data_IF_720520731858
#
_entry.id   IF_720520731858
#
_cell.length_a   1.000
_cell.length_b   1.000
_cell.length_c   1.000
_cell.angle_alpha   90.00
_cell.angle_beta   90.00
_cell.angle_gamma   90.00
#
_symmetry.space_group_name_H-M   'P 1'
#
loop_
_entity.id
_entity.type
_entity.pdbx_description
1 polymer ?
#
# COMPACT_ATOMS: atom_id res chain seq x y z
N UNK A 1 5.15 -44.52 46.37
CA UNK A 1 5.08 -43.97 44.94
C UNK A 1 3.74 -42.70 45.25
N UNK A 2 3.19 -42.38 45.90
CA UNK A 2 1.96 -41.15 45.98
C UNK A 2 3.13 -39.81 46.31
N UNK A 3 3.65 -40.33 46.76
CA UNK A 3 4.19 -38.20 47.48
C UNK A 3 5.64 -38.02 45.83
N UNK A 4 6.11 -39.30 45.61
CA UNK A 4 7.03 -38.59 44.78
C UNK A 4 5.74 -38.27 43.30
N UNK A 5 4.49 -38.50 43.17
CA UNK A 5 3.83 -38.43 41.59
C UNK A 5 3.23 -37.10 42.13
N UNK A 6 2.89 -36.55 43.34
CA UNK A 6 2.44 -35.36 43.71
C UNK A 6 3.42 -34.48 43.58
N UNK A 7 4.89 -35.01 43.70
CA UNK A 7 5.98 -33.86 43.47
C UNK A 7 6.41 -33.61 41.56
N UNK A 8 6.29 -34.33 40.87
CA UNK A 8 6.16 -34.68 39.62
C UNK A 8 5.26 -33.89 38.97
N UNK A 9 3.88 -33.89 39.55
CA UNK A 9 2.68 -33.37 39.33
C UNK A 9 3.13 -31.47 39.82
N UNK A 10 3.25 -31.12 40.56
CA UNK A 10 3.72 -30.13 41.10
C UNK A 10 4.74 -29.34 40.35
N UNK A 11 6.10 -30.22 39.71
CA UNK A 11 7.10 -29.84 38.81
C UNK A 11 6.27 -29.54 37.34
N UNK A 12 5.27 -30.60 37.37
CA UNK A 12 5.40 -30.34 35.70
C UNK A 12 3.78 -28.79 35.67
N UNK A 13 2.81 -28.41 36.38
CA UNK A 13 2.35 -27.43 37.07
C UNK A 13 3.10 -25.99 37.33
N UNK A 14 4.22 -26.17 37.47
CA UNK A 14 5.17 -25.49 37.74
C UNK A 14 5.80 -24.68 36.30
N UNK A 15 5.85 -25.71 35.35
CA UNK A 15 6.97 -25.26 34.55
C UNK A 15 5.94 -25.34 33.15
N UNK A 16 4.61 -25.35 33.36
CA UNK A 16 3.57 -25.21 32.52
C UNK A 16 2.72 -23.18 32.86
N UNK A 17 3.30 -22.63 34.22
CA UNK A 17 2.82 -21.86 35.02
C UNK A 17 3.87 -20.95 34.51
N UNK A 18 5.15 -21.23 34.04
CA UNK A 18 6.05 -20.04 33.50
C UNK A 18 6.21 -20.18 32.10
N UNK A 19 5.83 -20.95 31.22
CA UNK A 19 5.67 -20.98 30.06
C UNK A 19 5.12 -19.95 29.74
N UNK A 20 3.75 -20.03 30.16
CA UNK A 20 2.29 -19.26 30.42
C UNK A 20 2.47 -17.81 30.48
N UNK A 21 3.29 -17.70 31.47
CA UNK A 21 3.94 -16.39 32.36
C UNK A 21 4.67 -15.53 30.91
N UNK A 22 5.78 -16.66 30.77
CA UNK A 22 6.91 -16.13 29.84
C UNK A 22 5.98 -15.74 28.10
N UNK A 23 5.40 -16.28 27.99
CA UNK A 23 4.42 -16.22 26.87
C UNK A 23 3.20 -14.69 26.80
N UNK A 24 3.14 -14.54 27.59
CA UNK A 24 2.08 -13.38 28.72
C UNK A 24 2.85 -12.15 28.51
N UNK A 25 4.18 -11.92 28.87
CA UNK A 25 5.08 -11.18 29.12
C UNK A 25 5.66 -10.59 27.63
N UNK A 26 5.94 -11.50 26.90
CA UNK A 26 6.68 -11.86 25.97
C UNK A 26 5.38 -10.69 24.42
N UNK A 27 4.29 -10.96 24.77
CA UNK A 27 2.36 -10.68 24.19
C UNK A 27 2.66 -9.23 24.52
N UNK A 28 2.58 -8.72 26.02
CA UNK A 28 2.42 -7.40 26.53
C UNK A 28 3.62 -6.67 26.31
N UNK A 29 4.76 -7.10 25.79
CA UNK A 29 6.25 -6.35 25.32
C UNK A 29 5.75 -6.39 23.81
N UNK A 30 5.66 -7.15 23.15
CA UNK A 30 4.72 -6.63 21.43
C UNK A 30 3.73 -5.52 21.55
N UNK A 31 3.02 -5.66 22.47
CA UNK A 31 1.99 -4.18 22.70
C UNK A 31 2.51 -2.95 22.52
N UNK A 32 3.36 -3.11 23.90
CA UNK A 32 4.32 -2.08 24.33
C UNK A 32 4.91 -1.20 23.08
N UNK A 33 5.58 -2.73 22.38
CA UNK A 33 6.39 -2.63 21.16
C UNK A 33 5.48 -1.59 19.96
N UNK A 34 4.32 -2.32 19.47
CA UNK A 34 2.99 -1.71 18.42
C UNK A 34 2.85 -0.26 19.25
N UNK A 35 2.54 -0.24 20.55
CA UNK A 35 2.50 1.54 20.78
C UNK A 35 3.02 1.85 20.69
N UNK A 36 4.50 1.67 21.07
CA UNK A 36 6.35 2.77 21.66
C UNK A 36 6.27 3.20 19.87
N UNK A 37 6.20 2.60 18.74
CA UNK A 37 6.37 2.64 17.88
C UNK A 37 5.42 3.94 17.04
N UNK A 38 4.74 4.87 17.88
CA UNK A 38 4.48 6.28 17.86
C UNK A 38 5.13 7.13 18.59
N UNK A 39 6.24 7.53 17.75
CA UNK A 39 6.86 8.96 18.53
C UNK A 39 7.87 9.40 18.02
N UNK A 40 8.08 10.35 17.12
CA UNK A 40 9.83 10.74 15.91
C UNK A 40 9.68 10.14 14.81
N UNK A 41 8.34 10.15 13.97
CA UNK A 41 8.81 10.45 12.77
C UNK A 41 8.02 11.64 12.68
N UNK A 42 8.71 13.19 12.12
CA UNK A 42 7.56 13.73 12.08
C UNK A 42 6.92 13.94 10.23
N UNK A 43 5.90 12.58 10.54
CA UNK A 43 4.80 12.46 9.39
C UNK A 43 4.02 13.95 9.60
N UNK A 44 4.19 15.04 8.31
CA UNK A 44 3.26 15.72 8.02
C UNK A 44 1.98 15.19 7.60
N UNK A 45 0.91 15.14 8.86
CA UNK A 45 -0.40 14.71 8.51
C UNK A 45 -1.49 15.59 7.74
N UNK A 46 -1.19 14.82 6.64
CA UNK A 46 -1.97 15.52 5.25
C UNK A 46 -3.22 15.94 5.90
N UNK A 47 -3.62 17.19 6.21
CA UNK A 47 -5.04 17.68 6.95
C UNK A 47 -5.91 17.35 5.68
N UNK A 48 -7.24 16.88 6.08
CA UNK A 48 -8.09 16.60 5.46
C UNK A 48 -9.65 17.13 5.52
N UNK A 49 -10.25 17.80 4.66
CA UNK A 49 -11.50 18.16 4.83
C UNK A 49 -12.45 17.35 4.98
N UNK A 50 -12.74 16.05 5.19
CA UNK A 50 -13.47 15.27 5.60
C UNK A 50 -12.58 14.08 5.97
N UNK A 51 -13.40 13.56 7.55
CA UNK A 51 -12.80 12.47 7.94
C UNK A 51 -13.05 11.48 7.22
N UNK A 52 -11.49 10.69 6.99
CA UNK A 52 -11.57 9.26 5.62
C UNK A 52 -12.13 8.45 6.19
N UNK A 53 -12.83 7.96 5.67
CA UNK A 53 -13.68 6.57 5.74
C UNK A 53 -14.00 5.32 4.57
N UNK A 54 -14.35 4.41 4.84
CA UNK A 54 -14.72 3.67 3.74
C UNK A 54 -16.38 4.01 3.09
N UNK A 55 -16.20 2.66 2.51
CA UNK A 55 -17.70 3.06 1.37
C UNK A 55 -18.51 2.25 2.13
N UNK A 56 -19.58 2.55 2.45
CA UNK A 56 -21.16 1.93 3.56
C UNK A 56 -22.13 2.10 2.61
N UNK A 57 -22.65 1.02 2.37
CA UNK A 57 -22.21 0.16 1.82
C UNK A 57 -21.26 -0.10 0.67
N UNK A 58 -20.29 -1.18 0.83
CA UNK A 58 -19.36 -1.52 -0.74
C UNK A 58 -20.49 -1.75 -1.77
N UNK A 59 -19.63 -1.21 -3.22
CA UNK A 59 -19.89 -1.83 -4.16
C UNK A 59 -19.94 -3.47 -4.32
N UNK A 60 -20.63 -4.16 -5.03
CA UNK A 60 -20.12 -5.12 -5.54
C UNK A 60 -19.06 -5.57 -6.61
N UNK A 61 -18.66 -4.68 -7.10
CA UNK A 61 -17.84 -4.21 -8.09
C UNK A 61 -16.53 -2.80 -7.80
N UNK A 62 -15.28 -3.00 -8.39
CA UNK A 62 -14.67 -1.76 -8.21
C UNK A 62 -14.74 -0.90 -9.47
N UNK A 63 -14.99 0.28 -9.40
CA UNK A 63 -14.61 1.41 -10.34
C UNK A 63 -13.01 1.88 -10.45
N UNK A 64 -12.05 1.52 -11.96
CA UNK A 64 -11.11 1.76 -11.97
C UNK A 64 -10.71 3.48 -12.24
N UNK A 65 -9.64 3.74 -11.57
CA UNK A 65 -9.36 4.97 -11.86
C UNK A 65 -7.95 4.45 -12.83
N UNK A 66 -8.02 4.67 -14.03
CA UNK A 66 -6.77 4.02 -14.91
C UNK A 66 -6.55 5.14 -16.08
N UNK A 67 -4.75 5.10 -16.21
CA UNK A 67 -4.22 5.79 -17.09
C UNK A 67 -2.70 5.54 -17.02
N UNK A 68 -1.82 6.24 -18.01
CA UNK A 68 -0.44 6.22 -17.73
C UNK A 68 0.37 6.88 -16.65
N UNK A 69 1.58 6.03 -16.13
CA UNK A 69 1.92 6.35 -15.08
C UNK A 69 2.43 8.44 -15.54
N UNK A 70 2.48 9.40 -14.23
CA UNK A 70 2.89 10.52 -14.83
C UNK A 70 1.49 11.19 -15.23
N UNK A 71 0.45 10.62 -15.23
CA UNK A 71 -0.83 11.69 -15.94
C UNK A 71 -1.48 12.06 -14.28
N UNK A 72 -1.12 11.65 -13.32
CA UNK A 72 -1.49 12.68 -11.59
C UNK A 72 -2.57 11.53 -11.19
N UNK A 73 -2.59 10.76 -10.85
CA UNK A 73 -3.62 9.56 -10.07
C UNK A 73 -3.63 10.35 -8.86
N UNK A 74 -2.51 10.46 -8.27
CA UNK A 74 -2.08 10.38 -6.61
C UNK A 74 -2.58 11.83 -6.16
N UNK A 75 -2.90 12.66 -7.49
CA UNK A 75 -3.07 14.19 -7.33
C UNK A 75 -5.03 13.93 -7.12
N UNK A 76 -5.72 13.71 -8.19
CA UNK A 76 -6.97 13.14 -8.20
C UNK A 76 -7.32 12.45 -7.45
N UNK A 77 -6.68 11.20 -6.66
CA UNK A 77 -6.84 10.51 -5.79
C UNK A 77 -7.04 11.63 -4.44
N UNK A 78 -5.82 12.50 -4.21
CA UNK A 78 -6.32 13.19 -2.88
C UNK A 78 -7.36 13.94 -3.15
N UNK A 79 -7.57 14.57 -4.33
CA UNK A 79 -8.83 15.65 -4.20
C UNK A 79 -10.29 14.61 -4.17
N UNK A 80 -10.53 13.57 -5.18
CA UNK A 80 -11.67 12.82 -4.58
C UNK A 80 -11.68 12.40 -2.59
N UNK A 81 -10.77 12.02 -2.09
CA UNK A 81 -10.70 12.04 -0.87
C UNK A 81 -11.19 13.21 0.25
N UNK A 82 -10.27 14.29 -0.34
CA UNK A 82 -11.21 15.35 0.46
C UNK A 82 -12.69 15.90 -0.19
N UNK A 83 -12.65 15.84 -0.99
CA UNK A 83 -14.21 16.34 -1.59
C UNK A 83 -15.13 15.42 -0.64
N UNK A 84 -14.97 14.00 -0.89
CA UNK A 84 -16.18 12.55 -0.58
C UNK A 84 -15.52 12.11 0.68
N UNK A 85 -14.82 12.66 1.47
CA UNK A 85 -14.19 11.80 2.68
C UNK A 85 -13.98 10.11 2.32
N UNK A 86 -14.36 9.54 1.18
CA UNK A 86 -14.15 8.01 0.93
C UNK A 86 -12.66 7.84 0.92
N UNK A 87 -12.14 6.78 1.30
CA UNK A 87 -10.96 6.32 0.52
C UNK A 87 -10.68 5.84 -0.84
N UNK A 88 -9.64 5.74 -1.28
CA UNK A 88 -9.34 6.01 -2.90
C UNK A 88 -8.01 4.36 -2.90
N UNK A 89 -8.25 3.54 -3.47
CA UNK A 89 -7.80 2.45 -3.88
C UNK A 89 -6.38 2.32 -4.52
N UNK A 90 -5.72 1.20 -4.84
CA UNK A 90 -4.43 0.71 -5.85
C UNK A 90 -4.52 -0.83 -5.95
N UNK A 91 -4.69 -1.08 -7.59
CA UNK A 91 -3.96 -2.19 -7.17
C UNK A 91 -2.48 -2.99 -7.52
N UNK A 92 -1.69 -1.51 -6.63
CA UNK A 92 -0.32 -2.07 -5.99
C UNK A 92 0.15 -1.73 -4.28
N UNK A 93 1.08 -1.93 -4.11
CA UNK A 93 0.98 -1.08 -2.95
C UNK A 93 2.24 -0.32 -2.48
N UNK A 94 1.96 0.83 -2.56
CA UNK A 94 3.17 1.77 -2.56
C UNK A 94 2.99 2.56 -0.74
N UNK A 95 3.89 1.73 0.17
CA UNK A 95 4.58 2.53 1.50
C UNK A 95 4.17 3.39 1.87
N UNK A 96 4.84 4.67 0.74
CA UNK A 96 5.09 5.95 0.72
C UNK A 96 3.87 6.49 0.81
N UNK A 97 2.79 6.19 -0.08
CA UNK A 97 1.74 6.91 -0.44
C UNK A 97 0.87 6.10 1.07
N UNK A 98 0.64 5.01 1.31
CA UNK A 98 -0.05 4.30 2.48
C UNK A 98 0.46 5.15 3.62
N UNK A 99 2.07 5.76 3.71
CA UNK A 99 2.01 6.38 4.72
C UNK A 99 2.04 7.43 4.54
N UNK A 100 1.69 8.48 3.70
CA UNK A 100 1.23 9.90 3.34
C UNK A 100 0.08 9.48 2.92
N UNK A 101 -1.29 9.67 3.98
CA UNK A 101 -2.84 9.82 3.96
C UNK A 101 -3.46 8.58 2.51
N UNK A 102 -3.08 7.83 1.63
CA UNK A 102 -3.23 7.14 0.96
C UNK A 102 -3.81 5.56 1.47
N UNK A 103 -4.41 5.05 2.87
CA UNK A 103 -4.64 3.93 3.86
C UNK A 103 -4.84 2.89 3.17
N UNK A 104 -5.74 3.18 2.01
CA UNK A 104 -6.32 2.12 0.62
C UNK A 104 -5.65 1.74 -0.34
N UNK A 105 -4.11 1.90 -0.25
CA UNK A 105 -2.91 1.15 -1.13
C UNK A 105 -3.15 -0.47 -0.85
N UNK A 106 -3.21 -1.35 -1.87
CA UNK A 106 -3.64 -2.56 -2.36
C UNK A 106 -5.08 -3.26 -1.86
N UNK A 107 -6.20 -2.10 -1.70
CA UNK A 107 -7.15 -2.55 -2.17
C UNK A 107 -8.09 -2.17 -3.10
N UNK A 108 -8.36 -3.18 -3.45
CA UNK A 108 -9.11 -3.04 -5.35
C UNK A 108 -10.52 -3.54 -5.61
N UNK A 109 -11.12 -3.48 -4.49
CA UNK A 109 -12.72 -3.86 -4.33
C UNK A 109 -13.49 -2.47 -4.07
N UNK A 110 -14.86 -2.63 -4.14
CA UNK A 110 -15.88 -1.86 -4.09
C UNK A 110 -15.70 -0.81 -2.37
N UNK A 111 -15.12 -1.72 -1.72
CA UNK A 111 -15.19 -0.94 -0.44
C UNK A 111 -14.46 0.76 -0.51
N UNK A 112 -13.71 0.84 -1.51
CA UNK A 112 -13.60 2.50 -1.77
C UNK A 112 -14.30 3.01 -2.64
N UNK A 113 -13.77 4.39 -2.86
CA UNK A 113 -14.30 5.30 -4.20
C UNK A 113 -13.94 4.73 -5.47
N UNK A 114 -12.86 4.72 -5.94
CA UNK A 114 -11.89 4.40 -6.60
C UNK A 114 -10.67 3.65 -6.75
N UNK A 115 -10.36 2.79 -7.26
CA UNK A 115 -8.89 2.17 -7.81
C UNK A 115 -7.81 2.33 -8.84
N UNK A 116 -7.12 3.11 -8.46
CA UNK A 116 -5.62 3.25 -9.42
C UNK A 116 -5.30 1.97 -9.91
N UNK A 117 -5.04 2.19 -11.20
CA UNK A 117 -4.17 1.10 -12.21
C UNK A 117 -3.82 1.59 -13.48
N UNK A 118 -2.58 1.35 -13.92
CA UNK A 118 -1.70 1.73 -14.85
C UNK A 118 -1.57 0.08 -15.71
N UNK A 119 -2.10 -0.70 -15.64
CA UNK A 119 -2.30 -1.91 -16.25
C UNK A 119 -3.56 -2.33 -17.14
N UNK A 120 -3.17 -2.21 -18.48
CA UNK A 120 -4.26 -2.68 -19.79
C UNK A 120 -3.96 -3.84 -20.12
N UNK A 121 -4.40 -5.23 -20.49
CA UNK A 121 -5.65 -5.09 -19.13
C UNK A 121 -5.48 -5.23 -17.76
N UNK A 122 -5.84 -5.07 -16.96
CA UNK A 122 -6.10 -5.02 -15.87
C UNK A 122 -5.86 -7.09 -15.47
N UNK A 123 -4.94 -7.59 -14.62
CA UNK A 123 -5.29 -9.08 -14.26
C UNK A 123 -6.84 -9.15 -13.89
N UNK A 124 -7.34 -8.98 -13.28
CA UNK A 124 -8.52 -9.08 -12.71
C UNK A 124 -9.88 -8.28 -13.96
N UNK A 125 -9.71 -8.51 -14.94
CA UNK A 125 -10.96 -7.25 -15.45
C UNK A 125 -12.42 -7.58 -15.23
N UNK A 126 -12.73 -8.95 -14.90
CA UNK A 126 -14.31 -8.87 -14.57
C UNK A 126 -14.61 -7.65 -12.69
N UNK A 127 -13.39 -7.61 -11.85
CA UNK A 127 -13.52 -7.46 -11.09
C UNK A 127 -14.18 -5.84 -11.32
N UNK A 128 -13.74 -5.17 -12.26
CA UNK A 128 -14.08 -3.08 -12.56
C UNK A 128 -15.27 -3.47 -13.54
N UNK A 129 -16.72 -3.00 -13.37
CA UNK A 129 -17.28 -2.54 -13.83
C UNK A 129 -17.50 -2.00 -14.73
N UNK A 130 -16.37 -0.53 -14.29
CA UNK A 130 -16.44 0.88 -15.44
C UNK A 130 -15.30 1.27 -14.83
N UNK A 131 -14.76 2.77 -15.66
CA UNK A 131 -13.55 3.11 -15.48
C UNK A 131 -13.53 4.65 -15.74
N UNK A 132 -12.73 5.45 -14.93
CA UNK A 132 -12.73 7.06 -14.92
C UNK A 132 -11.25 6.85 -15.66
N UNK A 133 -10.99 7.32 -17.02
CA UNK A 133 -10.02 7.27 -17.63
C UNK A 133 -9.34 8.70 -17.86
N UNK A 134 -8.22 8.68 -16.96
CA UNK A 134 -7.41 10.39 -16.98
C UNK A 134 -6.16 10.31 -17.52
N UNK A 135 -6.50 11.60 -18.65
CA UNK A 135 -5.63 11.47 -19.75
C UNK A 135 -4.84 12.80 -19.41
N UNK A 136 -3.31 12.44 -19.67
CA UNK A 136 -2.44 14.05 -19.98
C UNK A 136 -1.63 14.08 -20.62
N UNK A 137 -1.14 14.79 -21.28
CA UNK A 137 -0.34 15.34 -22.43
C UNK A 137 1.32 14.69 -22.43
N UNK A 138 1.07 13.74 -23.22
CA UNK A 138 1.91 12.44 -23.34
C UNK A 138 3.34 12.86 -22.90
N UNK A 139 3.62 13.73 -23.84
CA UNK A 139 5.39 14.54 -23.43
C UNK A 139 5.49 14.63 -22.15
N UNK A 140 4.70 15.36 -21.06
CA UNK A 140 4.99 16.15 -20.22
C UNK A 140 4.19 14.39 -18.87
N UNK A 141 3.39 13.81 -19.46
CA UNK A 141 3.55 12.65 -18.64
C UNK A 141 4.62 11.45 -18.35
N UNK A 142 5.56 11.11 -19.49
CA UNK A 142 6.01 10.67 -20.01
C UNK A 142 7.93 11.12 -19.32
N UNK A 143 7.99 12.74 -18.89
CA UNK A 143 8.61 13.14 -18.61
C UNK A 143 8.67 13.40 -16.85
N UNK A 144 7.70 13.67 -16.13
CA UNK A 144 6.96 13.04 -14.97
C UNK A 144 7.13 11.79 -14.00
N UNK A 145 7.18 10.71 -15.16
CA UNK A 145 7.12 9.16 -15.06
C UNK A 145 8.63 9.06 -15.34
N UNK A 146 9.66 10.07 -15.64
CA UNK A 146 10.80 9.65 -15.54
C UNK A 146 11.18 10.27 -14.24
N UNK A 147 10.99 11.61 -13.93
CA UNK A 147 11.69 12.34 -12.88
C UNK A 147 10.93 11.02 -11.81
N UNK A 148 9.89 10.49 -12.01
CA UNK A 148 9.25 9.43 -10.48
C UNK A 148 10.25 8.36 -10.80
N UNK A 149 10.61 7.83 -11.53
CA UNK A 149 11.75 6.61 -12.00
C UNK A 149 12.91 6.72 -10.91
N UNK A 150 13.75 8.46 -11.34
CA UNK A 150 14.74 8.60 -11.25
C UNK A 150 15.01 9.28 -9.80
N UNK A 151 13.98 9.76 -9.34
CA UNK A 151 14.26 11.39 -7.90
C UNK A 151 12.83 10.56 -7.40
N UNK A 152 11.66 9.73 -6.72
CA UNK A 152 10.85 9.38 -6.40
C UNK A 152 9.75 10.41 -6.96
N UNK A 153 8.31 10.32 -6.27
CA UNK A 153 6.61 10.63 -6.26
C UNK A 153 7.01 12.22 -6.61
N UNK A 154 7.79 13.28 -5.89
CA UNK A 154 8.06 14.80 -5.92
C UNK A 154 9.11 15.23 -6.56
N UNK A 155 10.62 14.56 -7.07
CA UNK A 155 11.83 14.92 -7.30
C UNK A 155 11.41 15.19 -8.42
N UNK A 156 12.60 15.58 -8.98
CA UNK A 156 12.91 15.96 -10.19
C UNK A 156 13.95 15.35 -10.82
N UNK A 157 14.33 14.72 -11.73
CA UNK A 157 15.82 13.92 -12.59
C UNK A 157 16.64 14.68 -12.82
N UNK A 158 18.04 14.55 -11.56
CA UNK A 158 19.25 15.33 -12.12
C UNK A 158 19.04 15.15 -13.77
N UNK A 159 19.92 16.39 -14.53
CA UNK A 159 20.69 16.64 -15.71
C UNK A 159 21.38 15.16 -16.36
N UNK A 160 21.78 14.68 -15.03
CA UNK A 160 23.30 13.76 -15.38
C UNK A 160 22.02 12.31 -15.90
N UNK A 161 20.62 12.04 -15.64
CA UNK A 161 20.04 11.08 -15.73
C UNK A 161 19.14 10.68 -17.54
N UNK A 162 19.37 11.62 -18.08
CA UNK A 162 18.88 11.93 -19.40
C UNK A 162 20.57 11.29 -20.24
N UNK A 163 21.16 12.08 -20.08
CA UNK A 163 22.79 11.70 -20.31
C UNK A 163 23.40 9.92 -20.50
N UNK A 164 22.63 9.32 -19.54
CA UNK A 164 22.73 7.84 -19.81
C UNK A 164 21.98 7.27 -20.42
N UNK A 165 22.99 7.32 -21.33
CA UNK A 165 22.83 5.57 -22.67
C UNK A 165 21.77 4.55 -22.32
N UNK A 166 21.09 5.16 -22.48
CA UNK A 166 19.81 3.69 -22.84
C UNK A 166 20.29 2.42 -23.33
N UNK A 167 20.75 1.82 -22.55
CA UNK A 167 20.78 0.34 -22.89
C UNK A 167 19.74 -0.25 -23.12
N UNK A 168 19.58 -0.12 -24.65
CA UNK A 168 18.27 -1.12 -25.21
C UNK A 168 18.54 -2.16 -24.27
N UNK A 169 17.58 -3.00 -24.54
CA UNK A 169 17.14 -4.51 -24.16
C UNK A 169 17.54 -4.68 -25.27
N UNK A 170 18.61 -5.98 -25.27
CA UNK A 170 18.98 -6.50 -25.89
C UNK A 170 17.72 -7.62 -26.07
N UNK A 171 17.56 -7.22 -27.27
CA UNK A 171 16.24 -8.26 -28.35
C UNK A 171 16.55 -9.72 -27.71
N UNK A 172 15.88 -10.23 -26.72
CA UNK A 172 15.82 -11.70 -26.59
C UNK A 172 15.18 -12.41 -28.12
N UNK A 173 16.31 -12.86 -28.95
CA UNK A 173 15.49 -13.82 -29.97
C UNK A 173 14.31 -14.69 -29.68
N UNK A 174 13.31 -14.64 -30.14
CA UNK A 174 12.23 -15.48 -30.04
C UNK A 174 12.67 -17.07 -30.86
N UNK A 175 12.93 -17.47 -30.24
CA UNK A 175 13.44 -19.23 -30.80
C UNK A 175 11.83 -20.00 -30.65
N UNK A 176 11.51 -20.38 -31.69
CA UNK A 176 10.03 -21.58 -31.65
C UNK A 176 10.30 -22.35 -31.01
N UNK A 177 10.25 -23.08 -30.34
CA UNK A 177 10.21 -24.81 -30.12
C UNK A 177 9.47 -25.02 -31.33
#
# INVERSE_FOLDING_TARGET
MIKTLRKSILFLAATVALYFSITLIVLSNNEKQYSNDKINTGYSSIDWCKKLHWRTPPLPFAIALASYPGSGNTWLRYLLQQVTGIVTGSVSLDYSLRKKGFPAENISDGSVLVVKTHKYPPKNLNKFESAVLLIRNPRDAILAEFNRINSGHTGIAPKSAFEMKVRAPKRKGYLPD
#
